data_IF_396601811505
#
_entry.id   IF_396601811505
#
_cell.length_a   1.000
_cell.length_b   1.000
_cell.length_c   1.000
_cell.angle_alpha   90.00
_cell.angle_beta   90.00
_cell.angle_gamma   90.00
#
_symmetry.space_group_name_H-M   'P 1'
#
loop_
_entity.id
_entity.type
_entity.pdbx_description
1 polymer ?
#
# COMPACT_ATOMS: atom_id res chain seq x y z
N UNK A 1 28.53 6.89 18.96
CA UNK A 1 29.51 5.95 18.40
C UNK A 1 29.13 6.47 16.62
N UNK A 2 30.49 6.87 16.02
CA UNK A 2 30.55 7.08 14.84
C UNK A 2 29.69 5.68 14.09
N UNK A 3 28.84 6.19 12.99
CA UNK A 3 28.19 5.35 11.64
C UNK A 3 29.20 4.77 10.75
N UNK A 4 30.74 5.70 10.63
CA UNK A 4 31.67 4.96 9.89
C UNK A 4 32.64 4.03 10.19
N UNK A 5 32.14 2.57 9.90
CA UNK A 5 33.05 1.55 10.09
C UNK A 5 34.75 1.67 9.91
N UNK A 6 35.19 2.95 9.23
CA UNK A 6 36.34 2.66 9.19
C UNK A 6 37.07 3.44 10.47
N UNK A 7 35.96 4.16 11.69
CA UNK A 7 36.82 4.57 12.30
C UNK A 7 35.90 3.24 13.69
N UNK A 8 35.73 2.42 13.21
CA UNK A 8 35.93 1.42 14.67
C UNK A 8 36.96 1.04 14.94
N UNK A 9 37.33 0.84 16.31
CA UNK A 9 38.83 0.11 16.97
C UNK A 9 39.05 -1.45 15.96
N UNK A 10 40.22 -0.98 15.10
CA UNK A 10 40.69 -2.43 14.60
C UNK A 10 41.07 -3.12 15.61
N UNK A 11 40.78 -4.26 15.28
CA UNK A 11 40.52 -5.57 16.21
C UNK A 11 42.43 -6.06 16.70
N UNK A 12 43.21 -5.52 17.19
CA UNK A 12 44.26 -5.35 17.45
C UNK A 12 44.77 -6.61 18.53
N UNK A 13 43.77 -7.09 19.03
CA UNK A 13 44.22 -9.05 19.96
C UNK A 13 43.07 -9.36 19.24
N UNK A 14 44.03 -10.88 18.39
CA UNK A 14 42.99 -12.34 18.19
C UNK A 14 43.07 -12.91 19.89
N UNK A 15 42.45 -13.38 19.97
CA UNK A 15 41.99 -14.51 20.96
C UNK A 15 42.46 -16.00 20.43
N UNK A 16 43.50 -16.24 21.00
CA UNK A 16 44.34 -17.89 20.50
C UNK A 16 43.24 -18.53 20.39
N UNK A 17 42.34 -18.77 19.95
CA UNK A 17 41.92 -19.72 19.60
C UNK A 17 41.76 -20.99 18.41
N UNK A 18 41.66 -22.17 18.05
CA UNK A 18 42.17 -23.04 17.20
C UNK A 18 40.67 -23.30 16.28
N UNK A 19 40.06 -21.75 16.07
CA UNK A 19 39.00 -21.94 14.98
C UNK A 19 39.30 -21.41 13.42
N UNK A 20 39.10 -21.34 12.29
CA UNK A 20 39.38 -20.91 11.42
C UNK A 20 38.32 -19.18 11.20
N UNK A 21 38.01 -18.81 12.55
CA UNK A 21 37.76 -17.53 12.70
C UNK A 21 38.29 -16.46 13.60
N UNK A 22 38.99 -15.52 13.17
CA UNK A 22 39.22 -14.56 14.20
C UNK A 22 38.12 -13.98 15.25
N UNK A 23 38.08 -14.04 16.59
CA UNK A 23 37.42 -13.86 17.51
C UNK A 23 37.90 -12.35 18.34
N UNK A 24 37.39 -11.29 17.83
CA UNK A 24 37.84 -10.16 18.68
C UNK A 24 36.93 -10.08 19.95
N UNK A 25 37.40 -9.38 20.53
CA UNK A 25 36.49 -8.40 22.09
C UNK A 25 35.45 -7.83 22.30
N UNK A 26 35.66 -6.56 20.82
CA UNK A 26 34.18 -6.00 20.68
C UNK A 26 33.49 -6.73 19.71
N UNK A 27 32.39 -7.58 19.51
CA UNK A 27 32.18 -8.43 18.42
C UNK A 27 30.67 -7.16 18.11
N UNK A 28 30.55 -6.20 16.76
CA UNK A 28 29.53 -5.83 16.51
C UNK A 28 28.84 -6.62 15.84
N UNK A 29 27.40 -7.09 16.20
CA UNK A 29 26.21 -8.18 15.84
C UNK A 29 25.28 -7.72 15.18
N UNK A 30 24.81 -8.38 14.51
CA UNK A 30 23.34 -8.20 13.61
C UNK A 30 22.36 -7.54 14.92
N UNK A 31 21.74 -6.15 14.75
CA UNK A 31 20.67 -6.06 15.87
C UNK A 31 19.22 -5.48 14.33
N UNK A 32 18.04 -6.10 14.64
CA UNK A 32 17.09 -5.97 14.02
C UNK A 32 16.40 -4.49 14.69
N UNK A 33 15.68 -3.55 13.77
CA UNK A 33 15.74 -2.23 14.67
C UNK A 33 14.53 -1.47 13.81
N UNK A 34 13.30 -1.20 14.41
CA UNK A 34 12.50 -0.27 13.44
C UNK A 34 11.18 -1.44 13.00
N UNK A 35 10.36 -0.52 12.31
CA UNK A 35 9.18 -1.30 11.65
C UNK A 35 9.36 -2.06 10.27
N UNK A 36 10.66 -1.50 9.72
CA UNK A 36 10.75 -1.31 8.38
C UNK A 36 12.04 -2.64 8.52
N UNK A 37 11.92 -3.60 9.19
CA UNK A 37 13.30 -5.02 9.12
C UNK A 37 14.56 -4.10 8.85
N UNK A 38 14.83 -3.31 9.51
CA UNK A 38 16.17 -2.46 9.54
C UNK A 38 17.38 -3.37 9.93
N UNK A 39 18.12 -4.06 9.36
CA UNK A 39 19.25 -4.47 9.97
C UNK A 39 20.92 -4.10 9.99
N UNK A 40 21.29 -3.32 11.45
CA UNK A 40 22.68 -2.75 11.73
C UNK A 40 23.51 -3.40 12.42
N UNK A 41 24.38 -3.60 12.37
CA UNK A 41 25.43 -4.37 12.95
C UNK A 41 26.14 -3.32 14.38
N UNK A 42 25.74 -3.95 15.19
CA UNK A 42 26.41 -2.75 16.64
C UNK A 42 26.63 -3.65 17.68
N UNK A 43 26.75 -3.05 18.49
CA UNK A 43 27.39 -3.75 20.09
C UNK A 43 25.81 -4.04 20.66
N UNK A 44 25.84 -5.00 21.59
CA UNK A 44 24.41 -5.34 22.55
C UNK A 44 23.96 -3.95 22.97
N UNK A 45 24.79 -3.63 23.99
CA UNK A 45 24.26 -2.31 24.80
C UNK A 45 23.71 -1.38 23.64
N UNK A 46 24.49 -0.94 22.34
CA UNK A 46 23.43 0.25 21.34
C UNK A 46 22.03 -0.60 21.03
N UNK A 47 22.35 -2.62 20.88
CA UNK A 47 20.87 -2.32 20.13
C UNK A 47 19.79 -2.49 21.56
N UNK A 48 20.53 -2.83 22.54
CA UNK A 48 19.27 -2.63 23.72
C UNK A 48 18.39 -1.10 24.00
N UNK A 49 19.88 -0.29 24.06
CA UNK A 49 19.24 0.83 23.71
C UNK A 49 18.27 1.55 22.77
N UNK A 50 18.37 0.97 21.34
CA UNK A 50 17.09 0.70 20.46
C UNK A 50 16.16 0.06 20.51
N UNK A 51 15.76 -0.46 21.69
CA UNK A 51 14.98 -1.65 21.31
C UNK A 51 14.69 -2.44 20.70
N UNK A 52 15.76 -2.98 19.73
CA UNK A 52 16.22 -3.70 18.95
C UNK A 52 16.47 -5.58 19.54
N UNK A 53 16.13 -6.39 18.51
CA UNK A 53 16.14 -7.90 18.49
C UNK A 53 18.08 -8.13 18.53
N UNK A 54 19.05 -8.25 19.45
CA UNK A 54 19.99 -8.57 18.95
C UNK A 54 20.35 -9.93 18.81
N UNK A 55 20.87 -10.48 17.58
CA UNK A 55 21.35 -11.74 17.39
C UNK A 55 22.96 -12.34 17.39
N UNK A 56 23.31 -13.08 18.74
CA UNK A 56 23.85 -13.44 19.16
C UNK A 56 24.87 -14.79 18.32
N UNK A 57 23.88 -14.92 17.65
CA UNK A 57 24.56 -16.24 17.02
C UNK A 57 24.69 -15.40 15.31
N UNK A 58 24.27 -14.98 14.81
CA UNK A 58 24.78 -14.42 13.73
C UNK A 58 25.86 -13.27 13.60
N UNK A 59 27.00 -13.03 12.68
CA UNK A 59 27.63 -12.27 12.18
C UNK A 59 27.44 -10.75 11.15
N UNK A 60 26.82 -11.50 10.20
CA UNK A 60 26.28 -10.52 9.09
C UNK A 60 24.79 -10.21 8.97
N UNK A 61 24.27 -9.14 8.00
CA UNK A 61 23.14 -9.20 8.26
C UNK A 61 22.13 -9.74 7.17
N UNK A 62 23.15 -10.45 6.47
CA UNK A 62 22.43 -11.18 5.54
C UNK A 62 22.04 -12.65 6.13
N UNK A 63 22.72 -12.98 7.11
CA UNK A 63 22.23 -14.33 8.30
C UNK A 63 21.07 -14.32 8.79
N UNK A 64 20.53 -13.13 8.99
CA UNK A 64 19.03 -12.60 10.10
C UNK A 64 18.44 -12.22 8.74
N UNK A 65 16.98 -12.88 9.11
CA UNK A 65 15.59 -11.85 8.35
C UNK A 65 15.02 -11.01 9.65
N UNK A 66 15.30 -9.80 9.79
CA UNK A 66 14.70 -9.07 10.24
C UNK A 66 13.38 -8.47 10.03
N UNK A 67 12.63 -9.04 8.85
CA UNK A 67 11.55 -9.25 8.29
C UNK A 67 10.72 -10.35 9.18
N UNK A 68 11.32 -11.17 9.63
CA UNK A 68 10.30 -12.39 10.42
C UNK A 68 9.88 -11.67 11.41
N UNK A 69 10.50 -11.04 12.37
CA UNK A 69 10.07 -10.43 13.76
C UNK A 69 8.78 -9.45 13.97
N UNK A 70 8.67 -8.80 12.18
CA UNK A 70 7.23 -7.94 11.97
C UNK A 70 6.71 -8.39 11.61
N UNK A 71 6.50 -9.39 10.00
CA UNK A 71 5.67 -9.83 9.46
C UNK A 71 5.32 -11.15 9.62
N UNK A 72 5.10 -11.49 11.29
CA UNK A 72 5.36 -12.93 11.58
C UNK A 72 4.06 -14.01 11.82
N UNK A 73 3.11 -13.54 10.81
CA UNK A 73 1.96 -14.35 10.99
C UNK A 73 1.79 -15.90 10.18
N UNK A 74 3.24 -15.85 9.27
CA UNK A 74 3.49 -17.19 9.03
C UNK A 74 4.88 -17.74 9.26
N UNK A 75 5.36 -19.04 9.44
CA UNK A 75 6.86 -19.37 9.22
C UNK A 75 6.54 -18.89 7.82
N UNK A 76 8.38 -18.79 7.34
CA UNK A 76 9.10 -18.59 6.11
C UNK A 76 9.63 -19.58 5.72
N UNK A 77 9.14 -20.24 4.38
CA UNK A 77 9.50 -20.87 3.58
C UNK A 77 10.52 -20.34 3.14
N UNK A 78 11.22 -21.71 2.30
CA UNK A 78 12.03 -22.12 1.37
C UNK A 78 12.18 -20.78 -0.12
N UNK A 79 10.60 -21.42 -0.45
CA UNK A 79 9.80 -21.00 -1.80
C UNK A 79 9.12 -19.23 -1.02
N UNK A 80 8.26 -18.86 -2.06
CA UNK A 80 7.57 -17.43 -1.67
C UNK A 80 6.27 -18.17 -1.84
N UNK A 81 5.36 -18.53 -0.72
CA UNK A 81 3.98 -19.41 -0.85
C UNK A 81 3.67 -18.55 -0.24
N UNK A 82 3.53 -16.94 0.04
CA UNK A 82 2.81 -16.45 1.27
C UNK A 82 2.04 -14.97 0.72
N UNK A 83 0.92 -15.63 -0.99
CA UNK A 83 0.45 -14.95 -1.41
C UNK A 83 -0.80 -14.46 -0.38
N UNK A 84 -1.76 -15.47 0.74
CA UNK A 84 -2.50 -14.84 1.55
C UNK A 84 -2.20 -13.39 2.12
N UNK A 85 -1.08 -12.84 2.43
CA UNK A 85 -0.45 -11.86 2.83
C UNK A 85 -1.08 -10.29 1.77
N UNK A 86 -1.23 -10.47 0.74
CA UNK A 86 -1.67 -9.74 -0.21
C UNK A 86 -3.03 -8.69 0.58
N UNK A 87 -3.71 -10.02 0.56
CA UNK A 87 -4.92 -10.23 0.96
C UNK A 87 -6.26 -9.82 2.45
N UNK A 88 -4.41 -10.44 3.53
CA UNK A 88 -4.77 -10.36 5.29
C UNK A 88 -4.34 -8.63 4.81
N UNK A 89 -3.31 -8.05 4.51
CA UNK A 89 -3.10 -6.93 4.72
C UNK A 89 -3.90 -5.99 4.85
N UNK A 90 -5.24 -5.73 4.00
CA UNK A 90 -6.08 -5.22 4.46
C UNK A 90 -6.87 -4.79 5.04
N UNK A 91 -7.17 -5.72 5.99
CA UNK A 91 -7.35 -6.14 7.25
C UNK A 91 -7.13 -5.45 8.40
N UNK A 92 -5.49 -5.88 8.55
CA UNK A 92 -4.44 -5.54 9.59
C UNK A 92 -4.64 -4.37 9.76
N UNK A 93 -4.18 -3.61 10.87
CA UNK A 93 -3.82 -2.52 11.07
C UNK A 93 -2.69 -2.04 11.68
N UNK A 94 -1.85 -1.09 12.04
CA UNK A 94 -0.93 -0.88 13.04
C UNK A 94 -0.81 -0.70 14.32
N UNK A 95 -2.32 -0.09 14.42
CA UNK A 95 -2.64 0.13 16.27
C UNK A 95 -4.22 0.47 16.48
N UNK A 96 -4.52 0.68 17.46
CA UNK A 96 -5.72 0.94 17.70
C UNK A 96 -6.30 2.01 16.99
N UNK A 97 -5.91 3.75 17.51
CA UNK A 97 -6.20 4.39 16.66
C UNK A 97 -6.33 4.37 15.25
N UNK A 98 -5.50 3.82 14.18
CA UNK A 98 -5.62 3.27 13.02
C UNK A 98 -7.28 2.71 12.24
N UNK A 99 -6.95 1.86 13.52
CA UNK A 99 -8.32 0.93 13.55
C UNK A 99 -9.70 1.97 13.82
N UNK A 100 -9.31 2.78 14.56
CA UNK A 100 -10.62 3.61 15.28
C UNK A 100 -11.26 4.84 14.30
N UNK A 101 -10.32 5.14 13.00
CA UNK A 101 -9.87 6.43 12.34
C UNK A 101 -10.53 5.24 10.95
N UNK A 102 -9.94 3.90 10.69
CA UNK A 102 -10.54 3.31 9.45
C UNK A 102 -12.19 2.91 9.44
N UNK A 103 -12.28 2.25 11.15
CA UNK A 103 -14.07 2.40 10.84
C UNK A 103 -14.94 3.55 10.91
N UNK A 104 -14.44 4.40 11.41
CA UNK A 104 -15.46 5.89 11.06
C UNK A 104 -15.59 6.32 9.92
N UNK A 105 -14.22 6.33 9.29
CA UNK A 105 -14.27 6.39 7.68
C UNK A 105 -14.87 5.22 7.08
N UNK A 106 -14.82 4.37 7.04
CA UNK A 106 -15.89 3.08 6.40
C UNK A 106 -17.39 3.27 6.81
N UNK A 107 -17.40 3.63 8.12
CA UNK A 107 -19.07 3.34 8.27
C UNK A 107 -19.84 5.11 7.56
N UNK A 108 -19.45 6.24 7.22
CA UNK A 108 -19.55 7.18 6.88
C UNK A 108 -19.49 6.60 5.30
N UNK A 109 -18.86 6.21 4.29
CA UNK A 109 -18.39 6.32 2.94
C UNK A 109 -18.75 5.17 2.66
N UNK A 110 -18.29 3.85 3.01
CA UNK A 110 -18.98 2.64 2.23
C UNK A 110 -20.35 2.17 2.57
N UNK A 111 -21.12 2.58 4.06
CA UNK A 111 -22.65 2.42 3.98
C UNK A 111 -23.01 3.39 3.16
N UNK A 112 -22.66 4.50 2.79
CA UNK A 112 -23.55 5.19 1.63
C UNK A 112 -23.18 4.45 0.10
N UNK A 113 -22.07 4.07 0.37
CA UNK A 113 -21.37 3.69 -1.17
C UNK A 113 -22.28 2.41 -1.35
N UNK A 114 -22.70 0.84 -0.21
CA UNK A 114 -23.22 -0.05 -0.15
C UNK A 114 -24.81 0.47 -0.69
N UNK A 115 -25.52 1.20 -0.26
CA UNK A 115 -26.85 1.52 -0.69
C UNK A 115 -26.73 1.76 -2.01
N UNK A 116 -25.64 2.58 -2.55
CA UNK A 116 -25.71 2.46 -4.12
C UNK A 116 -25.65 1.42 -4.91
N UNK A 117 -24.38 0.60 -4.69
CA UNK A 117 -24.27 -0.56 -5.30
C UNK A 117 -24.30 -1.88 -5.00
N UNK A 118 -25.27 -1.79 -3.52
CA UNK A 118 -25.19 -2.97 -2.81
C UNK A 118 -23.78 -3.69 -2.35
N UNK A 119 -24.10 -4.66 -1.86
CA UNK A 119 -22.93 -5.10 -0.55
C UNK A 119 -21.37 -6.26 -1.77
N UNK A 120 -22.26 -6.71 -2.37
CA UNK A 120 -21.63 -7.59 -3.18
C UNK A 120 -20.77 -6.59 -3.98
N UNK A 121 -21.23 -5.72 -4.76
CA UNK A 121 -20.14 -4.67 -5.78
C UNK A 121 -19.15 -3.81 -4.82
N UNK A 122 -19.57 -3.14 -3.46
CA UNK A 122 -19.16 -2.79 -2.84
C UNK A 122 -17.98 -3.40 -1.94
N UNK A 123 -18.37 -4.62 -1.42
CA UNK A 123 -17.23 -5.49 -1.24
C UNK A 123 -16.18 -6.34 -2.11
N UNK A 124 -16.55 -6.48 -3.28
CA UNK A 124 -15.94 -6.47 -4.57
C UNK A 124 -14.83 -5.48 -4.72
N UNK A 125 -15.08 -4.33 -4.94
CA UNK A 125 -14.79 -3.20 -5.38
C UNK A 125 -13.62 -2.89 -3.99
N UNK A 126 -14.03 -2.80 -2.81
CA UNK A 126 -13.12 -2.61 -1.78
C UNK A 126 -11.76 -3.88 -1.37
N UNK A 127 -12.09 -5.28 -1.42
CA UNK A 127 -11.20 -5.93 -1.47
C UNK A 127 -10.51 -6.20 -2.88
N UNK A 128 -10.71 -5.81 -4.09
CA UNK A 128 -10.04 -5.86 -5.28
C UNK A 128 -8.92 -4.60 -5.19
N UNK A 129 -9.75 -3.84 -5.04
CA UNK A 129 -8.82 -2.48 -5.10
C UNK A 129 -7.84 -2.55 -3.79
N UNK A 130 -8.07 -3.41 -3.09
CA UNK A 130 -6.90 -3.38 -1.58
C UNK A 130 -5.93 -3.95 -2.03
N UNK A 131 -6.28 -5.00 -2.90
CA UNK A 131 -4.99 -6.26 -3.13
C UNK A 131 -4.15 -5.57 -4.12
N UNK A 132 -5.21 -5.18 -5.44
CA UNK A 132 -4.61 -4.59 -6.23
C UNK A 132 -3.60 -3.39 -6.33
N UNK A 133 -3.53 -2.28 -4.70
CA UNK A 133 -2.39 -1.56 -4.48
C UNK A 133 -1.66 -2.48 -3.75
N UNK A 134 -1.95 -3.23 -3.29
CA UNK A 134 -0.85 -4.25 -2.03
C UNK A 134 -0.26 -4.97 -2.81
N UNK A 135 0.19 -5.08 -4.19
CA UNK A 135 0.93 -5.75 -5.35
C UNK A 135 1.42 -4.25 -5.90
N UNK A 136 0.93 -2.88 -6.31
CA UNK A 136 1.77 -2.71 -6.90
C UNK A 136 2.72 -1.98 -5.59
N UNK A 137 2.13 -1.85 -4.35
CA UNK A 137 3.52 -1.41 -2.71
C UNK A 137 4.20 -2.04 -3.55
N UNK A 138 4.06 -4.00 -2.93
CA UNK A 138 5.44 -5.09 -3.04
C UNK A 138 6.02 -4.76 -4.35
N UNK A 139 5.86 -3.97 -5.52
CA UNK A 139 6.71 -4.41 -6.76
C UNK A 139 7.44 -2.74 -6.43
N UNK A 140 6.71 -1.79 -5.83
CA UNK A 140 8.00 -0.49 -5.65
C UNK A 140 8.50 -0.38 -3.86
N UNK A 141 8.30 -1.04 -3.48
CA UNK A 141 8.99 -1.24 -1.89
C UNK A 141 8.82 -2.27 -0.71
N UNK A 142 9.25 -3.48 -1.69
CA UNK A 142 9.37 -4.59 -1.24
C UNK A 142 9.81 -4.99 0.21
N UNK A 143 10.62 -4.43 0.78
CA UNK A 143 11.22 -3.92 2.14
C UNK A 143 10.18 -3.39 2.81
N UNK A 144 9.51 -2.78 2.55
CA UNK A 144 8.36 -1.66 3.77
C UNK A 144 7.01 -2.57 3.99
N UNK A 145 7.18 -2.59 5.35
CA UNK A 145 5.89 -3.40 5.91
C UNK A 145 4.80 -2.09 6.14
N UNK A 146 3.32 -2.51 5.71
CA UNK A 146 2.85 -1.76 5.10
C UNK A 146 1.29 -2.67 5.51
N UNK A 147 0.05 -2.03 6.37
CA UNK A 147 -1.08 -2.84 6.87
C UNK A 147 -1.75 -1.71 6.88
N UNK A 148 -3.39 -1.98 6.00
CA UNK A 148 -4.16 -1.34 6.57
C UNK A 148 -4.97 -1.21 4.84
N UNK A 149 -6.49 -0.87 5.59
CA UNK A 149 -7.24 -0.50 4.34
C UNK A 149 -7.24 0.86 3.22
N UNK A 150 -5.78 1.32 3.39
CA UNK A 150 -5.34 2.57 3.25
C UNK A 150 -5.54 2.56 1.20
N UNK A 151 -5.37 1.30 0.59
CA UNK A 151 -5.30 1.63 -1.00
C UNK A 151 -7.26 1.13 -0.96
N UNK A 152 -7.68 0.13 -0.56
CA UNK A 152 -9.31 0.15 -0.89
C UNK A 152 -10.04 1.43 -0.07
N UNK A 153 -9.58 2.25 0.01
CA UNK A 153 -10.26 3.43 0.63
C UNK A 153 -9.90 4.43 -0.60
N UNK A 154 -8.68 4.43 -1.01
CA UNK A 154 -8.17 5.15 -2.67
C UNK A 154 -9.08 4.92 -3.69
N UNK A 155 -9.85 3.39 -3.93
CA UNK A 155 -10.70 2.51 -4.58
C UNK A 155 -11.92 3.04 -4.42
N UNK A 156 -12.48 3.56 -3.52
CA UNK A 156 -13.71 3.88 -2.98
C UNK A 156 -13.66 5.28 -3.56
N UNK A 157 -13.10 6.25 -3.31
CA UNK A 157 -13.32 7.64 -3.89
C UNK A 157 -12.59 7.90 -5.59
N UNK A 158 -12.01 7.05 -5.93
CA UNK A 158 -12.13 6.33 -7.56
C UNK A 158 -13.24 6.14 -8.16
N UNK A 159 -14.44 5.23 -7.20
CA UNK A 159 -15.70 4.81 -7.61
C UNK A 159 -16.75 6.17 -7.89
N UNK A 160 -16.43 7.35 -6.67
CA UNK A 160 -16.97 8.61 -6.46
C UNK A 160 -16.63 9.01 -7.43
N UNK A 161 -15.43 9.48 -8.11
CA UNK A 161 -15.29 10.42 -9.11
C UNK A 161 -15.80 10.05 -10.25
N UNK A 162 -15.35 8.51 -10.61
CA UNK A 162 -16.05 7.87 -12.25
C UNK A 162 -17.36 8.07 -11.71
N UNK A 163 -18.31 7.93 -10.77
CA UNK A 163 -19.83 8.04 -10.44
C UNK A 163 -20.59 9.06 -10.88
N UNK A 164 -19.59 10.27 -10.06
CA UNK A 164 -20.06 11.95 -10.37
C UNK A 164 -19.75 12.07 -12.04
N UNK A 165 -18.80 12.34 -12.64
CA UNK A 165 -18.74 11.81 -14.34
C UNK A 165 -19.96 11.23 -14.73
N UNK A 166 -19.64 9.65 -14.73
CA UNK A 166 -21.11 9.27 -15.32
C UNK A 166 -22.75 9.96 -15.36
N UNK A 167 -22.64 10.51 -14.12
CA UNK A 167 -23.74 10.98 -14.12
C UNK A 167 -24.01 12.36 -13.81
N UNK A 168 -22.94 13.39 -14.80
CA UNK A 168 -22.93 14.85 -14.43
C UNK A 168 -23.97 15.79 -14.24
N UNK A 169 -25.31 15.33 -14.86
CA UNK A 169 -26.61 16.05 -15.45
C UNK A 169 -27.26 15.77 -14.27
N UNK A 170 -27.14 14.69 -13.43
CA UNK A 170 -27.81 14.37 -11.81
C UNK A 170 -27.18 15.40 -11.08
N UNK A 171 -26.44 15.94 -10.77
CA UNK A 171 -25.93 17.30 -9.84
C UNK A 171 -26.15 18.36 -10.18
N UNK A 172 -26.71 19.09 -8.89
CA UNK A 172 -26.86 20.57 -10.04
C UNK A 172 -25.23 21.12 -9.96
N UNK A 173 -24.76 20.69 -9.20
CA UNK A 173 -23.39 21.43 -9.46
C UNK A 173 -22.11 20.06 -9.31
N UNK A 174 -22.52 19.17 -10.47
CA UNK A 174 -21.53 18.65 -10.51
C UNK A 174 -20.00 18.89 -10.29
N UNK A 175 -19.21 19.57 -10.93
CA UNK A 175 -18.08 20.20 -11.02
C UNK A 175 -17.59 20.53 -9.62
N UNK A 176 -18.57 20.92 -8.76
CA UNK A 176 -18.22 21.15 -7.10
C UNK A 176 -17.87 19.95 -6.45
N UNK A 177 -18.79 18.86 -6.24
CA UNK A 177 -18.66 17.41 -6.23
C UNK A 177 -17.52 16.73 -6.37
N UNK A 178 -17.10 16.92 -7.89
CA UNK A 178 -15.78 16.58 -8.61
C UNK A 178 -14.55 17.54 -7.84
N UNK A 179 -14.68 18.71 -7.85
CA UNK A 179 -13.24 19.60 -6.91
C UNK A 179 -13.48 18.91 -5.61
N UNK A 180 -14.39 18.62 -4.29
CA UNK A 180 -13.85 18.53 -3.36
C UNK A 180 -13.56 17.22 -3.53
N UNK A 181 -13.78 15.96 -3.92
CA UNK A 181 -13.27 14.56 -3.40
C UNK A 181 -11.75 14.72 -4.87
N UNK A 182 -11.76 15.08 -5.64
CA UNK A 182 -9.96 15.71 -5.88
C UNK A 182 -9.52 16.31 -5.33
N UNK A 183 -9.71 17.48 -4.13
CA UNK A 183 -8.76 17.78 -2.82
C UNK A 183 -8.92 17.05 -2.56
N UNK A 184 -9.72 16.14 -1.55
CA UNK A 184 -9.36 15.06 -0.73
C UNK A 184 -8.15 14.05 -1.41
N UNK A 185 -8.72 13.45 -2.75
CA UNK A 185 -7.32 12.55 -3.17
C UNK A 185 -5.84 13.57 -3.03
N UNK A 186 -6.06 14.94 -3.63
CA UNK A 186 -4.73 15.93 -3.36
C UNK A 186 -3.91 15.68 -2.60
N UNK A 187 -4.84 15.88 -1.25
CA UNK A 187 -4.26 16.21 -0.10
C UNK A 187 -3.87 15.04 0.58
N UNK A 188 -4.54 13.62 0.51
CA UNK A 188 -4.04 12.40 0.94
C UNK A 188 -2.76 12.29 0.11
N UNK A 189 -2.92 12.17 -1.10
CA UNK A 189 -1.54 11.83 -1.43
C UNK A 189 -0.13 12.64 -0.56
N UNK A 190 -0.69 14.05 -0.61
CA UNK A 190 0.00 14.79 -0.29
C UNK A 190 0.88 14.74 1.68
N UNK A 191 0.09 14.20 2.13
CA UNK A 191 0.07 13.66 3.18
C UNK A 191 1.32 12.26 3.31
N UNK A 192 0.86 11.32 1.85
CA UNK A 192 1.66 10.09 1.21
C UNK A 192 3.11 10.72 1.45
N UNK A 193 3.57 11.56 0.79
CA UNK A 193 4.96 12.31 0.86
C UNK A 193 5.26 11.83 2.41
N UNK A 194 4.95 11.69 3.29
CA UNK A 194 5.30 11.67 4.73
C UNK A 194 6.04 10.03 4.74
N UNK A 195 6.96 10.08 5.49
CA UNK A 195 7.31 8.35 5.85
C UNK A 195 6.67 8.02 6.62
N UNK A 196 6.88 6.26 5.98
CA UNK A 196 6.06 4.97 6.90
C UNK A 196 4.34 5.08 6.28
N UNK A 197 3.80 6.22 5.33
CA UNK A 197 2.68 6.39 4.53
C UNK A 197 2.82 5.64 2.69
N UNK A 198 3.11 4.77 2.49
CA UNK A 198 2.65 4.15 1.25
C UNK A 198 2.03 5.02 0.30
N UNK A 199 2.36 5.74 -0.43
CA UNK A 199 1.68 6.46 -2.11
C UNK A 199 1.20 5.02 -2.75
N UNK A 200 2.13 4.07 -3.13
CA UNK A 200 2.29 3.19 -4.11
C UNK A 200 1.03 2.13 -4.13
N UNK A 201 0.49 1.88 -2.61
CA UNK A 201 -0.65 1.12 -2.38
C UNK A 201 -1.68 2.36 -2.93
N UNK A 202 -1.53 3.63 -2.68
CA UNK A 202 -2.56 4.02 -2.67
C UNK A 202 -2.54 4.30 -3.88
N UNK A 203 -1.84 4.82 -5.21
CA UNK A 203 -1.94 4.67 -6.56
C UNK A 203 -2.55 3.69 -6.87
N UNK A 204 -1.94 2.22 -6.62
CA UNK A 204 -2.33 1.18 -6.92
C UNK A 204 -3.81 0.88 -6.89
N UNK A 205 -4.40 1.39 -5.37
CA UNK A 205 -5.48 1.43 -5.08
C UNK A 205 -6.90 2.61 -5.61
N UNK A 206 -6.31 3.40 -6.07
CA UNK A 206 -6.65 4.38 -7.42
C UNK A 206 -7.01 3.59 -8.30
N UNK A 207 -6.26 3.59 -9.04
CA UNK A 207 -6.16 2.95 -10.63
C UNK A 207 -7.06 1.55 -10.95
N UNK A 208 -6.83 0.80 -9.96
CA UNK A 208 -7.35 -0.86 -9.50
C UNK A 208 -8.79 -0.26 -9.28
N UNK A 209 -9.32 0.71 -8.23
CA UNK A 209 -11.22 0.90 -7.79
C UNK A 209 -11.37 1.66 -9.27
N UNK A 210 -10.34 2.41 -9.71
CA UNK A 210 -11.09 2.62 -11.06
C UNK A 210 -11.95 2.28 -12.46
N UNK A 211 -10.98 0.98 -12.39
CA UNK A 211 -11.31 0.18 -13.10
C UNK A 211 -12.77 -0.86 -12.93
N UNK A 212 -12.34 -1.02 -11.42
CA UNK A 212 -13.76 -1.99 -10.93
C UNK A 212 -15.12 -0.90 -10.59
N UNK A 213 -14.80 0.38 -11.03
CA UNK A 213 -15.88 1.90 -10.83
C UNK A 213 -16.34 1.57 -12.65
N UNK A 214 -15.81 1.38 -13.55
CA UNK A 214 -15.86 1.29 -15.26
C UNK A 214 -16.30 0.24 -15.19
N UNK A 215 -16.22 -1.38 -14.66
CA UNK A 215 -16.99 -2.39 -14.73
C UNK A 215 -18.90 -2.25 -13.85
N UNK A 216 -18.49 -1.93 -12.34
CA UNK A 216 -19.74 -1.72 -11.67
C UNK A 216 -20.91 -0.27 -12.09
N UNK A 217 -20.08 0.65 -12.42
CA UNK A 217 -21.23 1.71 -12.80
C UNK A 217 -22.29 1.67 -13.98
N UNK A 218 -22.30 0.19 -14.22
CA UNK A 218 -23.50 -0.35 -15.47
C UNK A 218 -24.19 -1.46 -14.51
N UNK A 219 -23.65 -2.00 -13.50
CA UNK A 219 -24.26 -2.61 -12.17
C UNK A 219 -25.51 -1.88 -11.48
N UNK A 220 -25.31 -0.67 -11.18
CA UNK A 220 -26.34 -0.18 -10.19
C UNK A 220 -27.47 0.01 -10.92
N UNK A 221 -28.15 -0.84 -9.94
CA UNK A 221 -29.63 -0.78 -10.13
C UNK A 221 -30.31 0.64 -10.05
N UNK A 222 -30.62 1.57 -10.91
CA UNK A 222 -31.15 2.52 -11.03
C UNK A 222 -32.27 2.45 -9.83
N UNK A 223 -32.03 2.81 -8.32
CA UNK A 223 -32.80 2.67 -7.13
C UNK A 223 -33.78 3.82 -7.58
N UNK A 224 -35.16 3.05 -7.41
CA UNK A 224 -36.53 4.07 -7.66
C UNK A 224 -36.38 5.51 -7.38
N UNK A 225 -36.21 5.68 -6.74
CA UNK A 225 -36.08 6.86 -6.18
C UNK A 225 -35.15 7.91 -7.09
N UNK A 226 -33.72 7.23 -8.09
CA UNK A 226 -33.49 7.96 -8.42
C UNK A 226 -34.13 8.32 -10.69
N UNK A 227 -34.47 7.03 -10.40
CA UNK A 227 -35.52 7.27 -11.79
C UNK A 227 -36.35 8.03 -11.95
N UNK A 228 -37.31 8.44 -10.60
CA UNK A 228 -38.19 9.04 -10.45
C UNK A 228 -37.85 10.60 -10.92
N UNK A 229 -36.74 10.56 -10.01
CA UNK A 229 -36.26 12.25 -10.13
C UNK A 229 -35.43 12.71 -11.48
N UNK A 230 -34.79 11.63 -12.32
CA UNK A 230 -34.50 11.60 -13.26
C UNK A 230 -35.49 11.58 -14.51
N UNK A 231 -36.64 11.32 -14.04
CA UNK A 231 -38.11 11.18 -15.24
C UNK A 231 -38.40 12.32 -14.92
N UNK A 232 -38.91 12.92 -14.01
CA UNK A 232 -38.81 14.24 -13.80
C UNK A 232 -38.42 15.58 -14.29
N UNK A 233 -37.12 15.31 -14.45
CA UNK A 233 -36.00 16.42 -14.33
C UNK A 233 -35.75 16.37 -15.96
N UNK A 234 -35.35 15.23 -16.36
CA UNK A 234 -34.98 14.84 -17.84
C UNK A 234 -36.17 13.93 -18.44
N UNK A 235 -37.24 14.61 -18.62
CA UNK A 235 -38.31 13.78 -19.12
C UNK A 235 -38.10 12.97 -21.02
N UNK A 236 -37.07 13.53 -21.85
CA UNK A 236 -36.66 13.86 -23.04
C UNK A 236 -35.49 12.76 -22.78
N UNK A 237 -34.59 12.51 -22.01
CA UNK A 237 -33.14 12.20 -21.98
C UNK A 237 -33.53 10.78 -22.18
N UNK A 238 -34.19 10.25 -23.08
CA UNK A 238 -33.82 8.47 -23.86
C UNK A 238 -32.50 8.47 -23.43
N UNK A 239 -31.41 7.85 -23.19
CA UNK A 239 -30.30 7.46 -22.99
C UNK A 239 -30.02 5.71 -24.04
N UNK A 240 -30.26 6.05 -25.64
CA UNK A 240 -30.46 4.90 -26.06
C UNK A 240 -29.22 4.24 -26.24
N UNK A 241 -28.75 3.70 -25.24
CA UNK A 241 -27.46 2.88 -24.87
C UNK A 241 -28.03 1.49 -25.25
N UNK A 242 -27.45 0.78 -26.38
CA UNK A 242 -28.01 -0.07 -27.20
C UNK A 242 -27.06 -1.37 -26.07
N UNK A 243 -28.40 -2.43 -25.55
CA UNK A 243 -27.80 -3.23 -24.06
C UNK A 243 -27.03 -3.96 -25.01
N UNK A 244 -26.11 -3.98 -25.99
CA UNK A 244 -24.94 -4.63 -26.50
C UNK A 244 -23.49 -4.09 -25.88
N UNK A 245 -24.27 -2.06 -26.31
CA UNK A 245 -22.75 -1.34 -26.24
C UNK A 245 -22.43 -1.93 -24.16
N UNK A 246 -23.16 -1.28 -23.31
CA UNK A 246 -22.87 -1.77 -22.04
C UNK A 246 -22.69 -3.16 -22.15
N UNK A 247 -23.04 -4.33 -22.66
CA UNK A 247 -22.45 -5.80 -22.20
C UNK A 247 -20.71 -5.34 -23.39
N UNK A 248 -20.44 -5.05 -24.09
CA UNK A 248 -19.36 -4.72 -24.92
C UNK A 248 -18.30 -3.72 -23.79
N UNK A 249 -18.55 -2.81 -23.02
CA UNK A 249 -17.77 -2.01 -22.14
C UNK A 249 -17.75 -2.45 -21.25
N UNK A 250 -18.85 -3.60 -20.50
CA UNK A 250 -18.34 -4.37 -19.57
C UNK A 250 -17.49 -5.42 -19.49
N UNK A 251 -17.16 -6.51 -20.84
CA UNK A 251 -16.39 -7.26 -21.08
C UNK A 251 -15.37 -6.44 -21.14
N UNK A 252 -15.02 -5.20 -21.42
CA UNK A 252 -13.34 -4.67 -22.34
C UNK A 252 -13.36 -4.11 -20.88
N UNK A 253 -14.01 -3.76 -19.94
CA UNK A 253 -13.28 -3.37 -18.72
C UNK A 253 -13.25 -4.02 -17.02
N UNK A 254 -14.04 -5.67 -18.05
CA UNK A 254 -13.40 -6.66 -17.24
C UNK A 254 -12.12 -7.67 -17.72
N UNK A 255 -11.62 -7.28 -19.55
CA UNK A 255 -10.50 -7.74 -19.76
C UNK A 255 -8.94 -6.64 -19.63
N UNK A 256 -9.43 -5.84 -19.26
CA UNK A 256 -8.43 -4.69 -19.02
C UNK A 256 -8.09 -4.79 -17.19
N UNK A 257 -9.17 -5.38 -16.38
CA UNK A 257 -8.59 -5.23 -15.14
C UNK A 257 -8.10 -6.91 -14.85
N UNK A 258 -8.45 -7.61 -15.73
CA UNK A 258 -7.34 -9.03 -15.44
C UNK A 258 -5.77 -8.87 -15.78
N UNK A 259 -6.02 -8.37 -17.17
CA UNK A 259 -5.36 -8.17 -17.65
C UNK A 259 -3.65 -7.03 -17.11
N UNK A 260 -4.24 -6.08 -16.29
CA UNK A 260 -3.44 -5.78 -15.61
C UNK A 260 -3.34 -6.16 -14.10
N UNK A 261 -4.11 -7.20 -13.47
CA UNK A 261 -4.25 -7.96 -12.22
C UNK A 261 -2.50 -9.20 -12.77
N UNK A 262 -3.11 -9.17 -13.61
CA UNK A 262 -1.83 -10.60 -14.21
C UNK A 262 -0.65 -10.43 -14.88
N UNK A 263 -0.48 -8.75 -15.57
CA UNK A 263 0.73 -8.21 -15.40
C UNK A 263 1.35 -7.66 -14.09
N UNK A 264 0.80 -6.78 -13.32
CA UNK A 264 1.40 -6.59 -11.84
C UNK A 264 1.94 -7.91 -11.38
N UNK A 265 0.78 -9.30 -10.99
CA UNK A 265 1.65 -10.13 -10.42
C UNK A 265 2.43 -10.96 -11.48
N UNK A 266 2.50 -10.81 -12.51
CA UNK A 266 3.86 -11.79 -13.32
C UNK A 266 4.98 -10.88 -13.07
N UNK A 267 5.04 -9.54 -13.18
CA UNK A 267 6.30 -8.69 -12.73
C UNK A 267 6.44 -9.10 -11.54
N UNK A 268 5.69 -8.86 -11.02
CA UNK A 268 6.04 -9.55 -8.80
C UNK A 268 6.94 -10.59 -9.31
N UNK A 269 6.67 -11.37 -9.68
CA UNK A 269 7.20 -13.27 -9.92
C UNK A 269 8.66 -13.38 -10.35
N UNK A 270 8.60 -12.86 -11.54
CA UNK A 270 9.55 -12.35 -12.72
C UNK A 270 10.83 -11.79 -12.65
N UNK A 271 10.46 -10.40 -12.52
CA UNK A 271 10.75 -9.20 -12.39
C UNK A 271 11.39 -9.21 -10.82
N UNK A 272 12.10 -9.67 -10.21
CA UNK A 272 12.40 -9.32 -8.53
C UNK A 272 13.32 -8.21 -8.05
N UNK A 273 14.09 -7.04 -9.40
CA UNK A 273 14.73 -6.19 -9.25
C UNK A 273 13.84 -4.71 -9.21
N UNK A 274 13.98 -4.30 -8.37
CA UNK A 274 13.35 -3.04 -7.69
C UNK A 274 13.65 -2.02 -8.71
N UNK A 275 12.91 -1.08 -9.94
CA UNK A 275 13.22 -0.24 -10.74
C UNK A 275 14.01 1.42 -9.74
N UNK A 276 15.20 1.49 -9.18
CA UNK A 276 15.47 2.23 -8.38
C UNK A 276 15.41 3.55 -8.52
N UNK A 277 14.56 4.33 -10.01
CA UNK A 277 14.26 5.47 -10.31
C UNK A 277 12.92 5.50 -9.78
N UNK A 278 12.24 5.08 -9.28
CA UNK A 278 10.74 5.65 -8.29
C UNK A 278 10.90 5.58 -7.10
N UNK A 279 11.70 4.42 -6.45
CA UNK A 279 11.26 4.77 -4.89
C UNK A 279 11.50 5.79 -3.59
N UNK A 280 11.44 7.05 -4.23
CA UNK A 280 11.46 8.52 -3.68
C UNK A 280 10.04 9.01 -3.44
N UNK A 281 9.06 8.04 -4.21
CA UNK A 281 7.34 8.84 -3.52
C UNK A 281 6.91 8.58 -2.61
N UNK A 282 7.53 7.92 -1.60
CA UNK A 282 7.10 8.34 -0.14
C UNK A 282 7.94 9.09 0.32
N UNK A 283 9.13 9.93 0.04
CA UNK A 283 9.59 10.64 0.65
C UNK A 283 10.22 12.09 -0.16
N UNK A 284 9.11 12.38 -0.47
CA UNK A 284 9.45 14.38 -0.95
C UNK A 284 9.42 15.30 -0.32
N UNK A 285 9.76 15.29 0.84
CA UNK A 285 9.08 16.57 1.89
C UNK A 285 10.29 17.54 1.21
N UNK A 286 9.63 19.26 1.59
CA UNK A 286 10.54 20.57 1.54
C UNK A 286 11.96 20.22 2.45
N UNK A 287 12.78 20.88 2.41
CA UNK A 287 14.08 21.11 3.42
C UNK A 287 13.95 21.00 4.72
N UNK A 288 12.98 21.44 4.99
CA UNK A 288 12.67 21.82 6.71
C UNK A 288 12.69 20.06 7.44
N UNK A 289 12.33 19.12 6.76
CA UNK A 289 11.92 18.01 7.80
C UNK A 289 12.88 16.90 6.52
N UNK A 290 13.57 16.67 6.00
CA UNK A 290 14.04 16.43 5.44
C UNK A 290 15.36 15.07 6.16
N UNK A 291 15.41 15.14 7.63
CA UNK A 291 15.77 14.57 8.91
C UNK A 291 15.18 13.14 8.50
N UNK A 292 13.60 13.24 8.89
CA UNK A 292 12.77 12.17 8.98
C UNK A 292 12.72 11.17 7.80
N UNK A 293 13.20 11.44 6.62
CA UNK A 293 13.19 10.88 5.39
C UNK A 293 14.79 10.31 5.34
N UNK A 294 15.68 10.20 5.87
CA UNK A 294 17.50 9.98 6.14
C UNK A 294 16.99 8.07 6.54
N UNK A 295 16.42 8.14 7.69
CA UNK A 295 15.99 6.69 7.90
C UNK A 295 15.77 5.94 7.10
N UNK A 296 14.72 6.28 6.33
CA UNK A 296 14.13 5.71 5.01
C UNK A 296 14.70 5.76 3.95
N UNK A 297 15.69 6.45 3.58
CA UNK A 297 16.68 6.98 2.23
C UNK A 297 17.65 5.50 2.18
N UNK A 298 18.32 5.49 3.47
CA UNK A 298 19.26 4.56 3.99
C UNK A 298 18.57 2.83 3.38
N UNK A 299 17.63 2.59 3.82
CA UNK A 299 16.68 1.45 3.51
C UNK A 299 16.78 0.87 2.03
N UNK A 300 16.31 2.11 1.12
CA UNK A 300 16.73 1.92 -0.40
C UNK A 300 17.76 1.48 -0.65
N UNK A 301 19.17 2.05 -0.39
CA UNK A 301 20.18 2.17 -1.12
C UNK A 301 20.76 0.80 -0.16
N UNK A 302 20.48 0.25 0.33
CA UNK A 302 21.03 -1.07 1.08
C UNK A 302 21.20 -2.52 0.17
#
# INVERSE_FOLDING_TARGET
MSTNVTGWPICTDSVASNSEHLSCRVTGRPCCVGIQAQCIITSQEHCDFLEGKFHKDAFLCSQVNCLKGICGLTPFGKTPDQIQRLGLAVFLHAGIFHVLLTIIFNFYILRDLEKYLGWLATATLYIGSGIGGNIISALFVPYSAEVGPAASMFGVIAFFLIFIVYHWNFFDRAWLEMLKYSIIVVLLFLIGFLPYIDNYARIGGFLFGMMFSFIQIHYIPQHDCMTEFNSFRFPNQKAKSSLLGKIALLITGLVLLLTLYIFSFLWFYLEGDVWNGFSYLNCIIPTSLSNLCQDYRQDISA
#
